data_IF_121294453931
#
_entry.id   IF_121294453931
#
_cell.length_a   1.000
_cell.length_b   1.000
_cell.length_c   1.000
_cell.angle_alpha   90.00
_cell.angle_beta   90.00
_cell.angle_gamma   90.00
#
_symmetry.space_group_name_H-M   'P 1'
#
loop_
_entity.id
_entity.type
_entity.pdbx_description
1 polymer ?
#
# COMPACT_ATOMS: atom_id res chain seq x y z
N UNK A 1 -12.60 5.02 -1.12
CA UNK A 1 -14.14 5.18 -0.75
C UNK A 1 -13.85 4.04 0.32
N UNK A 2 -13.96 4.63 1.84
CA UNK A 2 -14.30 3.77 2.57
C UNK A 2 -15.63 3.18 2.88
N UNK A 3 -15.90 1.85 2.77
CA UNK A 3 -17.02 1.46 2.66
C UNK A 3 -18.22 1.42 4.06
N UNK A 4 -19.21 1.50 3.82
CA UNK A 4 -19.91 1.38 4.89
C UNK A 4 -19.74 -0.14 6.09
N UNK A 5 -19.25 -0.88 5.37
CA UNK A 5 -18.47 -2.12 6.03
C UNK A 5 -17.53 -2.38 7.17
N UNK A 6 -16.36 -1.37 6.71
CA UNK A 6 -15.30 -0.70 7.07
C UNK A 6 -15.46 -0.51 8.47
N UNK A 7 -16.99 0.86 8.43
CA UNK A 7 -16.77 1.50 9.52
C UNK A 7 -17.77 0.35 10.40
N UNK A 8 -18.67 -0.48 10.12
CA UNK A 8 -19.60 -1.38 10.75
C UNK A 8 -18.58 -2.29 11.29
N UNK A 9 -17.22 -2.92 10.51
CA UNK A 9 -16.45 -3.66 11.09
C UNK A 9 -14.91 -3.11 11.94
N UNK A 10 -14.74 -1.73 11.92
CA UNK A 10 -14.21 -1.05 13.40
C UNK A 10 -15.16 -0.55 14.35
N UNK A 11 -16.37 -0.46 14.23
CA UNK A 11 -17.16 -0.09 15.11
C UNK A 11 -17.73 -1.01 15.83
N UNK A 12 -18.19 -2.14 15.07
CA UNK A 12 -18.79 -3.22 15.85
C UNK A 12 -16.88 -3.87 16.85
N UNK A 13 -16.53 -4.01 15.76
CA UNK A 13 -15.28 -4.79 16.80
C UNK A 13 -14.66 -3.73 18.25
N UNK A 14 -14.77 -2.56 17.68
CA UNK A 14 -14.29 -1.90 19.17
C UNK A 14 -15.23 -1.78 20.07
N UNK A 15 -16.46 -1.59 19.81
CA UNK A 15 -17.21 -1.97 20.72
C UNK A 15 -17.59 -3.36 21.14
N UNK A 16 -17.79 -4.34 20.96
CA UNK A 16 -18.45 -5.44 21.44
C UNK A 16 -17.29 -6.25 21.74
N UNK A 17 -16.31 -6.62 20.71
CA UNK A 17 -15.21 -7.41 21.33
C UNK A 17 -14.16 -6.35 22.40
N UNK A 18 -13.91 -5.13 22.29
CA UNK A 18 -13.39 -4.73 23.44
C UNK A 18 -13.96 -4.57 24.98
N UNK A 19 -15.64 -4.50 24.91
CA UNK A 19 -16.15 -4.18 25.92
C UNK A 19 -16.43 -5.66 27.32
N UNK A 20 -16.99 -7.07 26.03
CA UNK A 20 -16.26 -8.04 26.46
C UNK A 20 -15.21 -8.90 26.95
N UNK A 21 -14.42 -8.03 26.30
CA UNK A 21 -13.02 -8.77 26.64
C UNK A 21 -12.45 -7.50 28.02
N UNK A 22 -12.46 -6.22 27.90
CA UNK A 22 -12.39 -5.82 28.91
C UNK A 22 -13.14 -6.05 30.11
N UNK A 23 -14.27 -6.70 29.98
CA UNK A 23 -14.96 -7.06 31.37
C UNK A 23 -14.31 -8.03 31.93
N UNK A 24 -14.09 -9.58 31.23
CA UNK A 24 -13.13 -10.40 31.76
C UNK A 24 -12.10 -10.16 32.24
N UNK A 25 -11.28 -9.34 31.32
CA UNK A 25 -10.12 -8.86 31.85
C UNK A 25 -9.94 -8.43 33.33
N UNK A 26 -10.77 -7.36 33.15
CA UNK A 26 -11.17 -6.49 34.54
C UNK A 26 -11.64 -7.52 35.65
N UNK A 27 -12.68 -8.30 35.55
CA UNK A 27 -12.64 -9.49 36.25
C UNK A 27 -11.59 -10.83 36.77
N UNK A 28 -10.72 -10.58 35.80
CA UNK A 28 -9.53 -11.63 36.23
C UNK A 28 -8.57 -10.87 36.98
N UNK A 29 -8.27 -9.50 36.60
CA UNK A 29 -6.95 -8.61 37.33
C UNK A 29 -7.86 -8.36 38.85
N UNK A 30 -9.16 -8.05 38.95
CA UNK A 30 -9.81 -7.76 40.76
C UNK A 30 -9.59 -9.36 41.06
N UNK A 31 -10.26 -10.53 40.51
CA UNK A 31 -10.51 -11.52 41.22
C UNK A 31 -9.44 -12.13 41.16
N UNK A 32 -8.70 -12.31 40.32
CA UNK A 32 -7.25 -13.43 40.24
C UNK A 32 -6.17 -12.64 40.82
N UNK A 33 -5.99 -11.72 40.70
CA UNK A 33 -4.74 -11.00 41.33
C UNK A 33 -4.88 -10.08 42.27
N UNK A 34 -6.14 -9.98 43.03
CA UNK A 34 -6.76 -9.32 44.14
C UNK A 34 -6.01 -7.38 43.96
N UNK A 35 -6.11 -7.15 42.75
CA UNK A 35 -5.75 -5.58 42.28
C UNK A 35 -6.36 -4.95 42.75
N UNK A 36 -6.61 -4.30 43.27
CA UNK A 36 -7.95 -2.57 43.60
C UNK A 36 -8.13 -2.49 42.33
N UNK A 37 -10.00 -2.11 42.45
CA UNK A 37 -11.37 -2.08 41.09
C UNK A 37 -10.27 -0.94 39.93
N UNK A 38 -9.42 0.08 41.15
CA UNK A 38 -9.34 1.37 40.19
C UNK A 38 -8.10 1.29 39.25
N UNK A 39 -6.84 0.74 40.01
CA UNK A 39 -5.54 0.30 39.09
C UNK A 39 -5.95 -0.75 38.12
N UNK A 40 -7.12 -1.82 38.32
CA UNK A 40 -6.79 -2.38 37.79
C UNK A 40 -7.96 -2.36 36.11
N UNK A 41 -8.99 -1.58 36.71
CA UNK A 41 -9.37 -0.85 35.52
C UNK A 41 -8.28 0.39 34.63
N UNK A 42 -7.56 0.97 35.48
CA UNK A 42 -6.30 1.40 34.22
C UNK A 42 -5.24 0.55 33.67
N UNK A 43 -5.08 -0.55 34.24
CA UNK A 43 -4.25 -1.43 33.55
C UNK A 43 -5.04 -2.17 32.66
N UNK A 44 -6.51 -2.39 32.62
CA UNK A 44 -7.30 -2.96 31.90
C UNK A 44 -6.96 -2.14 30.28
N UNK A 45 -7.55 -0.98 30.69
CA UNK A 45 -7.45 0.38 29.21
C UNK A 45 -6.23 0.51 28.84
N UNK A 46 -4.96 0.14 29.65
CA UNK A 46 -3.65 -0.10 28.93
C UNK A 46 -3.57 -1.39 28.10
N UNK A 47 -3.76 -2.56 28.45
CA UNK A 47 -3.71 -3.57 27.95
C UNK A 47 -4.39 -3.42 26.79
N UNK A 48 -5.65 -3.08 26.85
CA UNK A 48 -6.61 -2.96 25.52
C UNK A 48 -5.93 -2.04 24.41
N UNK A 49 -5.55 -0.88 24.77
CA UNK A 49 -4.94 -0.23 23.75
C UNK A 49 -3.75 -0.45 23.40
N UNK A 50 -2.84 -1.34 24.05
CA UNK A 50 -1.52 -2.12 23.54
C UNK A 50 -2.16 -3.04 23.01
N UNK A 51 -2.96 -4.25 22.92
CA UNK A 51 -3.43 -5.24 21.91
C UNK A 51 -4.17 -4.28 21.09
N UNK A 52 -4.83 -3.45 20.95
CA UNK A 52 -5.46 -2.55 20.01
C UNK A 52 -4.51 -1.91 19.35
N UNK A 53 -3.56 -1.24 19.53
CA UNK A 53 -2.28 -0.44 18.89
C UNK A 53 -1.90 -1.83 17.93
N UNK A 54 -1.08 -2.79 18.34
CA UNK A 54 -0.64 -3.70 17.80
C UNK A 54 -1.16 -4.59 16.52
N UNK A 55 -3.14 -4.37 17.01
CA UNK A 55 -3.65 -5.40 16.11
C UNK A 55 -4.19 -4.47 14.62
N UNK A 56 -4.30 -3.05 14.94
CA UNK A 56 -4.62 -2.38 13.83
C UNK A 56 -2.89 -2.20 13.20
N UNK A 57 -1.77 -1.69 13.89
CA UNK A 57 -0.74 -1.66 13.28
C UNK A 57 -0.01 -3.23 12.30
N UNK A 58 -0.72 -4.26 12.58
CA UNK A 58 -0.74 -5.42 11.87
C UNK A 58 -1.87 -5.00 10.59
N UNK A 59 -2.84 -4.75 10.65
CA UNK A 59 -3.87 -4.93 9.91
C UNK A 59 -3.30 -3.71 9.00
N UNK A 60 -3.48 -2.53 9.21
CA UNK A 60 -2.30 -0.92 8.61
C UNK A 60 -1.63 -1.28 7.59
N UNK A 61 -0.52 -2.31 8.32
CA UNK A 61 0.38 -2.74 7.33
C UNK A 61 0.15 -3.29 6.29
N UNK A 62 -0.55 -4.33 6.66
CA UNK A 62 -1.36 -5.37 4.92
C UNK A 62 -1.91 -4.61 4.29
N UNK A 63 -3.10 -3.72 4.81
CA UNK A 63 -3.70 -2.85 4.42
C UNK A 63 -3.27 -1.80 3.59
N UNK A 64 -2.97 -1.07 3.91
CA UNK A 64 -1.86 0.21 3.98
C UNK A 64 -0.85 -0.52 3.13
N UNK A 65 -0.37 -1.32 2.78
CA UNK A 65 1.09 -1.58 1.75
C UNK A 65 0.55 -1.03 0.29
N UNK A 66 -0.21 -1.38 0.05
CA UNK A 66 -1.09 -0.77 -1.38
C UNK A 66 -1.40 0.75 -0.75
N UNK A 67 -1.81 1.43 -0.18
CA UNK A 67 -1.85 2.86 0.36
C UNK A 67 -0.48 3.44 0.27
N UNK A 68 0.58 3.06 0.95
CA UNK A 68 2.06 3.33 1.37
C UNK A 68 2.32 3.78 -0.26
N UNK A 69 1.94 2.91 -1.57
CA UNK A 69 1.97 2.91 -2.74
C UNK A 69 1.31 4.46 -3.58
N UNK A 70 0.62 4.54 -2.99
CA UNK A 70 -0.61 5.80 -3.39
C UNK A 70 -0.02 7.07 -2.26
N UNK A 71 0.57 6.97 -1.17
CA UNK A 71 0.83 8.15 -0.63
C UNK A 71 2.68 8.25 -1.11
N UNK A 72 3.25 7.28 -1.53
CA UNK A 72 5.11 7.43 -2.07
C UNK A 72 5.33 8.66 -2.58
N UNK A 73 4.20 9.04 -3.39
CA UNK A 73 4.37 10.66 -4.26
C UNK A 73 3.88 11.88 -3.60
N UNK A 74 4.34 12.83 -3.79
CA UNK A 74 3.14 13.84 -2.91
C UNK A 74 2.23 13.96 -4.57
N UNK A 75 1.07 14.36 -3.66
CA UNK A 75 -0.48 14.46 -5.15
C UNK A 75 0.49 15.61 -5.58
N UNK A 76 0.08 15.32 -7.02
CA UNK A 76 0.99 16.03 -7.96
C UNK A 76 0.22 17.14 -8.24
N UNK A 77 0.84 18.07 -8.19
CA UNK A 77 0.17 19.43 -8.05
C UNK A 77 0.61 19.67 -9.66
N UNK A 78 0.35 19.61 -10.64
CA UNK A 78 0.31 19.55 -11.62
C UNK A 78 -1.07 19.19 -12.88
N UNK A 79 -1.32 19.92 -14.29
CA UNK A 79 -1.95 19.37 -15.03
C UNK A 79 -1.05 18.37 -15.79
N UNK A 80 -0.87 17.44 -15.18
CA UNK A 80 -0.66 15.75 -16.17
C UNK A 80 -1.31 15.36 -17.14
N UNK A 81 -1.15 15.56 -18.13
CA UNK A 81 -2.22 15.59 -19.74
C UNK A 81 -1.46 14.09 -20.17
N UNK A 82 -2.07 12.98 -20.59
CA UNK A 82 -1.23 12.09 -21.56
C UNK A 82 -0.29 12.11 -22.29
N UNK A 83 -0.70 13.93 -23.22
CA UNK A 83 0.73 14.19 -24.24
C UNK A 83 1.63 14.47 -23.70
N UNK A 84 1.58 14.78 -22.02
CA UNK A 84 2.68 15.42 -21.23
C UNK A 84 3.29 13.96 -20.99
N UNK A 85 2.65 12.97 -20.52
CA UNK A 85 3.79 11.73 -20.08
C UNK A 85 3.89 11.36 -21.40
N UNK A 86 3.38 11.48 -22.39
CA UNK A 86 3.83 10.20 -23.59
C UNK A 86 5.30 11.21 -24.18
N UNK A 87 5.50 12.03 -24.23
CA UNK A 87 6.36 13.07 -24.26
C UNK A 87 7.67 13.13 -23.38
N UNK A 88 7.09 12.89 -22.05
CA UNK A 88 8.26 12.50 -21.51
C UNK A 88 8.75 10.94 -21.25
N UNK A 89 7.81 9.84 -21.42
CA UNK A 89 8.30 8.91 -21.73
C UNK A 89 9.29 8.48 -22.94
N UNK A 90 9.22 9.48 -23.63
CA UNK A 90 9.99 9.24 -25.03
C UNK A 90 10.92 10.13 -24.86
N UNK A 91 11.53 11.50 -23.83
CA UNK A 91 12.42 11.62 -23.13
C UNK A 91 13.74 10.79 -22.49
N UNK A 92 12.72 10.20 -21.76
CA UNK A 92 13.52 9.28 -20.58
C UNK A 92 14.04 8.20 -21.50
N UNK A 93 12.94 7.73 -22.28
CA UNK A 93 13.66 6.50 -23.26
C UNK A 93 15.08 6.61 -24.06
N UNK A 94 15.18 8.48 -24.33
CA UNK A 94 16.23 8.49 -25.41
C UNK A 94 17.44 8.38 -24.23
N UNK A 95 17.32 9.16 -23.14
CA UNK A 95 18.21 9.65 -21.99
C UNK A 95 18.99 8.18 -21.85
N UNK A 96 17.84 6.61 -21.70
CA UNK A 96 18.12 5.95 -20.94
C UNK A 96 19.13 4.55 -22.43
N UNK A 97 18.50 5.23 -23.70
CA UNK A 97 19.40 4.80 -24.65
C UNK A 97 20.41 5.29 -24.98
N UNK A 98 20.82 6.38 -24.25
CA UNK A 98 21.81 6.96 -24.71
C UNK A 98 22.81 6.59 -24.13
N UNK A 99 22.85 6.04 -22.75
CA UNK A 99 23.50 6.53 -21.54
C UNK A 99 24.24 4.66 -22.02
N UNK A 100 23.11 3.89 -22.20
CA UNK A 100 23.52 2.75 -23.00
C UNK A 100 24.58 2.69 -23.95
N UNK A 101 24.57 3.27 -24.65
CA UNK A 101 25.20 3.20 -26.00
C UNK A 101 26.37 3.92 -25.51
N UNK A 102 26.74 4.49 -24.67
CA UNK A 102 27.88 5.71 -24.10
C UNK A 102 28.77 4.84 -23.92
N UNK A 103 28.41 4.14 -22.45
CA UNK A 103 28.91 3.16 -21.61
C UNK A 103 28.03 1.89 -21.30
N UNK A 104 28.30 0.57 -22.21
CA UNK A 104 27.50 -0.34 -21.66
C UNK A 104 27.86 -1.14 -20.31
N UNK A 105 29.12 -0.32 -19.58
CA UNK A 105 29.62 -1.36 -18.47
C UNK A 105 29.42 -0.56 -17.47
N UNK A 106 29.10 0.49 -17.42
CA UNK A 106 28.13 1.29 -16.34
C UNK A 106 27.19 1.25 -15.79
N UNK A 107 26.81 0.63 -15.44
CA UNK A 107 25.95 -0.61 -14.73
C UNK A 107 24.91 0.93 -13.82
N UNK A 108 25.88 1.33 -13.30
CA UNK A 108 25.35 2.17 -11.61
C UNK A 108 24.24 3.55 -12.70
N UNK A 109 25.14 4.02 -14.05
CA UNK A 109 24.13 5.19 -14.64
C UNK A 109 23.20 4.55 -15.72
N UNK A 110 23.42 3.60 -15.75
CA UNK A 110 21.72 2.39 -16.17
C UNK A 110 21.12 2.28 -15.56
N UNK A 111 21.30 2.01 -13.95
CA UNK A 111 20.17 1.50 -13.27
C UNK A 111 19.51 3.15 -13.20
N UNK A 112 20.42 4.24 -12.43
CA UNK A 112 19.66 5.64 -12.80
C UNK A 112 18.68 5.76 -13.61
N UNK A 113 19.47 5.54 -15.12
CA UNK A 113 18.47 6.26 -15.99
C UNK A 113 17.29 4.87 -16.34
N UNK A 114 17.24 3.74 -16.33
CA UNK A 114 16.29 2.87 -16.23
C UNK A 114 15.05 3.79 -14.82
N UNK A 115 15.64 3.56 -13.59
CA UNK A 115 14.62 4.49 -12.43
C UNK A 115 14.14 5.57 -13.10
N UNK A 116 14.81 6.15 -13.79
CA UNK A 116 13.75 7.54 -13.98
C UNK A 116 13.25 7.26 -15.18
N UNK A 117 12.79 6.35 -16.55
CA UNK A 117 12.09 5.35 -17.37
C UNK A 117 11.23 4.80 -16.37
N UNK A 118 11.46 3.98 -15.46
CA UNK A 118 10.35 3.06 -14.88
C UNK A 118 9.43 4.57 -13.87
N UNK A 119 9.94 5.30 -13.58
CA UNK A 119 9.37 6.49 -12.90
C UNK A 119 8.21 7.03 -14.00
N UNK A 120 8.81 7.36 -14.75
CA UNK A 120 7.67 8.29 -16.17
C UNK A 120 6.30 7.00 -16.49
N UNK A 121 6.84 5.95 -16.36
CA UNK A 121 5.98 4.91 -16.87
C UNK A 121 5.11 4.56 -15.58
N UNK A 122 5.13 4.83 -14.57
CA UNK A 122 4.26 4.52 -13.40
C UNK A 122 3.29 5.89 -13.37
N UNK A 123 3.62 7.26 -13.27
CA UNK A 123 3.52 8.43 -14.05
C UNK A 123 2.13 8.34 -14.88
N UNK A 124 2.60 7.69 -15.62
CA UNK A 124 1.48 7.40 -16.97
C UNK A 124 0.42 6.60 -16.60
N UNK A 125 0.88 5.51 -15.85
CA UNK A 125 -0.10 4.65 -16.07
C UNK A 125 -1.06 5.49 -14.31
N UNK A 126 -0.80 6.51 -13.66
CA UNK A 126 -1.74 6.74 -12.66
C UNK A 126 -2.44 8.30 -13.75
N UNK A 127 -2.05 8.60 -14.38
CA UNK A 127 -2.99 9.42 -15.44
C UNK A 127 -4.20 9.33 -16.32
N UNK A 128 -3.62 7.65 -16.52
CA UNK A 128 -4.61 6.70 -17.33
C UNK A 128 -5.65 6.32 -15.88
N UNK A 129 -5.15 5.95 -14.77
CA UNK A 129 -6.15 5.52 -14.11
C UNK A 129 -7.27 6.40 -13.87
N UNK A 130 -6.36 7.96 -13.12
CA UNK A 130 -7.69 8.64 -13.01
C UNK A 130 -8.56 9.18 -14.46
N UNK A 131 -7.92 9.31 -15.40
CA UNK A 131 -9.16 9.49 -16.53
C UNK A 131 -9.93 7.93 -16.47
N UNK A 132 -9.91 7.42 -15.99
CA UNK A 132 -10.89 5.78 -15.53
C UNK A 132 -10.66 4.74 -16.32
N UNK A 133 -9.57 4.41 -16.68
CA UNK A 133 -8.95 3.28 -17.64
C UNK A 133 -8.66 2.05 -16.23
N UNK A 134 -9.19 1.28 -16.48
CA UNK A 134 -8.74 0.15 -15.93
C UNK A 134 -7.50 -0.78 -16.20
N UNK A 135 -6.31 -0.29 -16.39
CA UNK A 135 -5.24 -0.69 -16.13
C UNK A 135 -4.61 -1.73 -15.03
N UNK A 136 -5.36 -2.48 -13.86
CA UNK A 136 -5.36 -3.39 -13.41
C UNK A 136 -5.85 -4.91 -14.24
N UNK A 137 -7.30 -4.59 -14.87
CA UNK A 137 -7.61 -5.56 -15.67
C UNK A 137 -7.08 -5.86 -16.86
N UNK A 138 -6.16 -4.83 -17.34
CA UNK A 138 -5.64 -4.63 -18.51
C UNK A 138 -3.87 -5.59 -18.36
N UNK A 139 -3.66 -5.13 -17.27
CA UNK A 139 -2.56 -5.94 -16.94
C UNK A 139 -2.67 -7.59 -16.68
N UNK A 140 -4.11 -7.99 -16.09
CA UNK A 140 -3.89 -9.57 -15.88
C UNK A 140 -4.35 -10.09 -17.03
N UNK A 141 -4.78 -8.87 -18.09
CA UNK A 141 -5.03 -9.97 -19.44
C UNK A 141 -4.16 -9.93 -20.45
N UNK A 142 -2.96 -8.96 -19.96
CA UNK A 142 -1.79 -9.10 -20.46
C UNK A 142 -1.03 -10.41 -19.96
N UNK A 143 -0.76 -10.47 -18.89
CA UNK A 143 -0.14 -11.78 -18.34
C UNK A 143 -0.59 -12.78 -18.81
N UNK A 144 -2.18 -13.00 -18.97
CA UNK A 144 -2.72 -14.10 -19.23
C UNK A 144 -2.21 -14.49 -20.49
N UNK A 145 -2.22 -13.45 -21.61
CA UNK A 145 -1.97 -14.22 -22.89
C UNK A 145 -0.66 -14.34 -22.84
N UNK A 146 0.29 -13.84 -22.17
CA UNK A 146 1.85 -13.79 -22.22
C UNK A 146 1.95 -15.38 -21.66
N UNK A 147 0.94 -16.02 -20.89
CA UNK A 147 0.84 -17.53 -20.14
C UNK A 147 0.61 -18.50 -21.40
N UNK A 148 -0.45 -18.06 -21.90
CA UNK A 148 -1.04 -18.79 -23.06
C UNK A 148 0.14 -18.62 -24.03
N UNK A 149 0.99 -17.93 -24.67
CA UNK A 149 2.27 -17.54 -25.75
C UNK A 149 2.77 -18.04 -24.62
N UNK A 150 3.51 -19.10 -23.56
CA UNK A 150 4.35 -19.63 -23.50
C UNK A 150 5.43 -19.15 -22.57
N UNK A 151 5.20 -17.08 -22.47
CA UNK A 151 6.23 -16.36 -22.22
C UNK A 151 6.95 -16.62 -20.81
N UNK A 152 5.94 -17.18 -20.35
CA UNK A 152 6.67 -16.85 -18.58
C UNK A 152 6.65 -18.78 -18.11
N UNK A 153 6.71 -19.69 -19.13
CA UNK A 153 6.96 -20.82 -18.35
C UNK A 153 8.32 -21.54 -19.94
N UNK A 154 9.33 -20.91 -19.43
CA UNK A 154 10.76 -21.16 -19.94
C UNK A 154 11.71 -22.19 -18.82
N UNK A 155 11.30 -23.18 -19.16
CA UNK A 155 12.53 -24.38 -18.67
C UNK A 155 13.15 -24.10 -17.27
#
# INVERSE_FOLDING_TARGET
MFSKEWFVYVFGRWILLSGIAGAILQVILVDKFSIPTFPAFLLNQLILASVFWYVDKYIFQRHFGAVKAIFKFPRVRGEFTPSHQFNKITEEYNEFSAAYKKSPEDYGKWLHEFLDLSHAVEMTERVLREKGVDVSGEFYRIVQQNKAKGLYDGN
#
